data_IF_491659864651
#
_entry.id   IF_491659864651
#
_cell.length_a   1.000
_cell.length_b   1.000
_cell.length_c   1.000
_cell.angle_alpha   90.00
_cell.angle_beta   90.00
_cell.angle_gamma   90.00
#
_symmetry.space_group_name_H-M   'P 1'
#
loop_
_entity.id
_entity.type
_entity.pdbx_description
1 polymer ?
#
# COMPACT_ATOMS: atom_id res chain seq x y z
N UNK A 1 -24.98 -5.50 -3.60
CA UNK A 1 -23.91 -4.64 -4.52
C UNK A 1 -23.01 -5.63 -4.59
N UNK A 2 -22.61 -6.34 -5.69
CA UNK A 2 -21.39 -7.38 -5.37
C UNK A 2 -20.34 -6.40 -6.02
N UNK A 3 -19.96 -5.38 -4.73
CA UNK A 3 -18.64 -4.68 -5.09
C UNK A 3 -17.43 -6.06 -5.41
N UNK A 4 -16.70 -5.08 -6.09
CA UNK A 4 -15.05 -5.95 -6.38
C UNK A 4 -14.16 -5.87 -5.43
N UNK A 5 -13.91 -7.47 -5.34
CA UNK A 5 -13.28 -7.73 -3.49
C UNK A 5 -12.08 -6.31 -3.61
N UNK A 6 -11.56 -6.05 -4.75
CA UNK A 6 -10.57 -4.66 -4.56
C UNK A 6 -11.21 -3.38 -3.63
N UNK A 7 -12.48 -3.29 -3.94
CA UNK A 7 -13.02 -2.35 -2.77
C UNK A 7 -12.83 -2.28 -1.80
N UNK A 8 -13.52 -3.24 -1.39
CA UNK A 8 -13.33 -4.02 0.25
C UNK A 8 -12.17 -3.86 0.93
N UNK A 9 -10.89 -4.44 0.33
CA UNK A 9 -9.67 -4.67 0.52
C UNK A 9 -8.92 -3.61 0.84
N UNK A 10 -9.12 -2.75 0.03
CA UNK A 10 -8.02 -1.14 -0.16
C UNK A 10 -9.19 -0.62 1.24
N UNK A 11 -10.18 -0.55 1.10
CA UNK A 11 -11.30 0.26 2.52
C UNK A 11 -10.67 -0.83 3.68
N UNK A 12 -9.92 -1.89 3.77
CA UNK A 12 -9.49 -2.67 5.28
C UNK A 12 -8.36 -1.77 5.39
N UNK A 13 -7.80 -2.02 4.15
CA UNK A 13 -6.27 -1.55 4.17
C UNK A 13 -6.11 -0.03 4.57
N UNK A 14 -6.83 0.81 4.48
CA UNK A 14 -7.21 2.06 4.19
C UNK A 14 -7.46 2.49 5.92
N UNK A 15 -8.18 2.05 6.83
CA UNK A 15 -8.49 1.39 8.03
C UNK A 15 -7.84 1.01 9.17
N UNK A 16 -6.63 0.17 8.15
CA UNK A 16 -5.47 -0.08 9.39
C UNK A 16 -4.49 0.43 8.86
N UNK A 17 -3.92 1.32 7.99
CA UNK A 17 -2.90 2.06 7.54
C UNK A 17 -3.47 3.44 8.66
N UNK A 18 -4.45 4.36 8.53
CA UNK A 18 -4.71 5.41 9.45
C UNK A 18 -4.19 5.49 10.57
N UNK A 19 -4.61 4.29 11.52
CA UNK A 19 -4.32 4.03 13.21
C UNK A 19 -2.96 3.73 13.17
N UNK A 20 -2.33 3.29 12.34
CA UNK A 20 -0.79 2.91 12.01
C UNK A 20 0.14 4.28 12.00
N UNK A 21 -0.67 4.85 11.67
CA UNK A 21 0.46 6.31 11.21
C UNK A 21 0.15 7.52 11.97
N UNK A 22 -1.16 7.28 12.66
CA UNK A 22 -1.17 8.26 13.87
C UNK A 22 -0.17 8.30 14.53
N UNK A 23 0.20 6.70 15.24
CA UNK A 23 1.53 6.39 16.27
C UNK A 23 2.65 6.56 15.95
N UNK A 24 2.71 7.55 14.78
CA UNK A 24 4.60 7.84 14.27
C UNK A 24 4.62 9.29 14.69
N UNK A 25 6.17 9.11 15.50
CA UNK A 25 6.78 10.35 15.95
C UNK A 25 6.35 11.63 15.12
N UNK A 26 5.83 12.71 15.91
CA UNK A 26 5.65 14.45 15.81
C UNK A 26 6.15 15.09 14.43
N UNK A 27 7.66 14.45 14.39
CA UNK A 27 8.58 14.69 13.30
C UNK A 27 8.54 13.81 12.01
N UNK A 28 7.76 13.21 11.82
CA UNK A 28 7.48 12.57 10.60
C UNK A 28 5.51 12.57 10.26
N UNK A 29 4.95 12.63 10.71
CA UNK A 29 3.77 12.99 11.24
C UNK A 29 3.58 13.79 10.08
N UNK A 30 3.68 14.88 9.69
CA UNK A 30 3.59 15.94 8.78
C UNK A 30 3.88 15.88 7.31
N UNK A 31 4.89 14.58 7.50
CA UNK A 31 5.68 14.12 6.30
C UNK A 31 5.17 12.79 5.82
N UNK A 32 5.66 11.92 6.60
CA UNK A 32 5.45 10.60 6.00
C UNK A 32 4.23 10.11 6.32
N UNK A 33 3.63 10.27 7.48
CA UNK A 33 2.54 9.95 8.01
C UNK A 33 1.28 10.58 6.99
N UNK A 34 1.08 11.72 6.71
CA UNK A 34 0.72 12.82 5.57
C UNK A 34 0.26 12.17 4.44
N UNK A 35 1.49 11.48 3.74
CA UNK A 35 2.10 11.14 2.53
C UNK A 35 0.66 9.83 2.19
N UNK A 36 1.13 8.89 3.41
CA UNK A 36 0.81 7.66 3.37
C UNK A 36 -0.95 7.72 3.56
N UNK A 37 -1.12 8.66 4.40
CA UNK A 37 -2.58 8.41 4.67
C UNK A 37 -3.47 9.01 2.94
N UNK A 38 -2.43 10.39 2.28
CA UNK A 38 -2.95 10.94 1.16
C UNK A 38 -3.22 9.79 -0.03
N UNK A 39 -1.98 8.95 -0.40
CA UNK A 39 -1.96 8.20 -1.39
C UNK A 39 -2.85 7.14 -1.08
N UNK A 40 -3.30 6.27 0.34
CA UNK A 40 -4.03 5.62 0.51
C UNK A 40 -5.32 6.00 -0.06
N UNK A 41 -5.69 7.18 0.75
CA UNK A 41 -7.32 7.82 -0.29
C UNK A 41 -7.70 8.35 -1.27
N UNK A 42 -6.37 8.58 -2.10
CA UNK A 42 -6.06 8.89 -3.35
C UNK A 42 -6.30 7.36 -4.40
N UNK A 43 -5.58 6.45 -3.80
CA UNK A 43 -5.92 5.36 -4.33
C UNK A 43 -7.24 4.76 -4.72
N UNK A 44 -8.60 5.08 -3.22
CA UNK A 44 -9.40 4.46 -3.49
C UNK A 44 -10.17 5.39 -3.59
N UNK A 45 -9.89 6.77 -4.11
CA UNK A 45 -10.93 7.50 -4.64
C UNK A 45 -10.73 6.97 -6.51
N UNK A 46 -9.62 7.31 -6.42
CA UNK A 46 -9.29 6.52 -8.42
C UNK A 46 -10.18 5.56 -8.46
N UNK A 47 -10.11 4.30 -7.83
CA UNK A 47 -10.94 3.13 -7.74
C UNK A 47 -12.39 3.42 -7.81
N UNK A 48 -12.68 4.46 -7.42
CA UNK A 48 -14.37 4.52 -7.12
C UNK A 48 -14.88 5.38 -8.29
N UNK A 49 -13.46 6.32 -8.82
CA UNK A 49 -13.60 6.81 -9.96
C UNK A 49 -14.10 6.00 -11.55
N UNK A 50 -13.36 5.32 -11.20
CA UNK A 50 -12.64 3.97 -12.54
C UNK A 50 -14.55 3.11 -12.62
N UNK A 51 -15.45 3.39 -11.60
CA UNK A 51 -16.59 2.60 -11.62
C UNK A 51 -17.95 3.24 -12.43
N UNK A 52 -17.69 5.08 -12.31
CA UNK A 52 -18.24 5.64 -12.97
C UNK A 52 -17.81 6.20 -13.89
N UNK A 53 -17.20 6.02 -14.87
CA UNK A 53 -16.61 6.27 -16.11
C UNK A 53 -16.70 5.12 -17.43
N UNK A 54 -16.96 5.40 -17.89
CA UNK A 54 -17.45 4.93 -19.41
C UNK A 54 -15.84 3.83 -20.13
N UNK A 55 -15.09 4.76 -19.42
CA UNK A 55 -13.87 4.44 -19.78
C UNK A 55 -13.08 4.23 -18.18
N UNK A 56 -12.81 3.26 -17.83
CA UNK A 56 -12.05 2.88 -16.57
C UNK A 56 -10.27 3.16 -16.29
N UNK A 57 -10.01 2.71 -17.73
CA UNK A 57 -8.59 2.84 -18.07
C UNK A 57 -7.32 3.68 -17.40
N UNK A 58 -8.16 5.03 -17.88
CA UNK A 58 -7.17 6.42 -17.17
C UNK A 58 -6.88 6.10 -15.97
N UNK A 59 -8.14 6.49 -14.86
CA UNK A 59 -8.50 5.85 -13.87
C UNK A 59 -7.55 5.10 -12.57
N UNK A 60 -7.81 3.88 -13.78
CA UNK A 60 -7.21 2.44 -13.58
C UNK A 60 -5.60 2.55 -13.31
N UNK A 61 -4.53 3.07 -14.36
CA UNK A 61 -3.51 3.47 -14.42
C UNK A 61 -3.04 4.03 -13.73
N UNK A 62 -4.09 5.22 -13.29
CA UNK A 62 -3.51 6.76 -12.22
C UNK A 62 -3.62 5.90 -10.64
N UNK A 63 -4.50 5.28 -10.50
CA UNK A 63 -4.65 3.86 -9.53
C UNK A 63 -3.41 3.23 -8.90
N UNK A 64 -2.96 2.22 -9.99
CA UNK A 64 -1.89 1.88 -10.14
C UNK A 64 -0.20 2.46 -10.18
N UNK A 65 -0.29 3.77 -10.29
CA UNK A 65 0.71 4.56 -10.09
C UNK A 65 0.89 5.59 -8.17
N UNK A 66 -0.49 5.82 -7.95
CA UNK A 66 -0.42 5.65 -6.39
C UNK A 66 -0.20 4.95 -5.63
N UNK A 67 -0.50 3.67 -6.03
CA UNK A 67 0.08 2.04 -5.18
C UNK A 67 1.40 2.15 -5.42
N UNK A 68 2.01 2.24 -6.38
CA UNK A 68 3.53 2.18 -6.58
C UNK A 68 4.43 3.60 -5.44
N UNK A 69 3.54 4.97 -5.58
CA UNK A 69 4.14 5.78 -4.26
C UNK A 69 4.24 4.93 -3.22
N UNK A 70 2.80 4.29 -2.76
CA UNK A 70 2.42 4.57 -1.39
C UNK A 70 3.17 3.02 -0.48
N UNK A 71 3.37 2.47 -1.53
CA UNK A 71 4.65 1.05 -1.61
C UNK A 71 6.02 1.63 -1.09
N UNK A 72 6.29 2.46 -2.16
CA UNK A 72 7.77 2.99 -2.23
C UNK A 72 7.68 3.80 -0.72
N UNK A 73 6.60 4.80 -0.43
CA UNK A 73 6.87 5.62 0.89
C UNK A 73 6.70 4.53 2.10
N UNK A 74 5.85 3.30 2.17
CA UNK A 74 5.88 2.29 3.01
C UNK A 74 6.88 1.79 3.40
N UNK A 75 8.03 1.62 2.05
CA UNK A 75 9.63 1.14 2.28
C UNK A 75 10.69 1.92 2.78
N UNK A 76 10.16 3.60 2.55
CA UNK A 76 10.79 4.18 3.57
C UNK A 76 10.58 4.75 4.77
N UNK A 77 9.26 4.42 5.27
CA UNK A 77 8.71 4.30 6.96
C UNK A 77 9.35 3.15 7.13
N UNK A 78 9.66 1.73 6.65
CA UNK A 78 10.16 0.79 7.14
C UNK A 78 12.33 1.45 7.10
N UNK A 79 12.20 1.90 6.52
CA UNK A 79 14.12 2.31 6.76
C UNK A 79 13.86 3.07 8.17
N UNK A 80 13.29 4.02 7.96
CA UNK A 80 12.81 4.79 9.27
C UNK A 80 12.62 4.45 10.48
N UNK A 81 12.56 3.39 10.57
CA UNK A 81 11.65 2.31 12.25
C UNK A 81 10.29 3.18 12.05
N UNK A 82 9.75 3.92 11.30
CA UNK A 82 8.27 3.92 12.00
C UNK A 82 7.36 3.21 11.78
N UNK A 83 7.52 1.64 10.93
CA UNK A 83 6.76 0.63 11.08
C UNK A 83 7.84 -0.38 11.59
N UNK A 84 7.36 -1.83 11.90
CA UNK A 84 7.99 -2.82 12.24
C UNK A 84 8.17 -3.50 10.66
N UNK A 85 9.15 -4.28 10.44
CA UNK A 85 9.19 -5.48 9.72
C UNK A 85 7.74 -6.37 9.49
N UNK A 86 7.42 -6.88 10.44
CA UNK A 86 5.94 -7.46 10.43
C UNK A 86 4.65 -6.39 10.08
N UNK A 87 4.93 -5.11 10.53
CA UNK A 87 3.48 -4.09 9.79
C UNK A 87 4.38 -3.83 8.23
N UNK A 88 5.19 -3.55 8.12
CA UNK A 88 5.27 -3.60 6.37
C UNK A 88 4.79 -5.19 5.92
N UNK A 89 5.34 -5.98 6.01
CA UNK A 89 4.89 -7.06 5.82
C UNK A 89 2.79 -7.38 5.46
N UNK A 90 3.08 -7.00 6.78
CA UNK A 90 1.30 -7.01 6.80
C UNK A 90 0.51 -5.89 5.78
N UNK A 91 1.03 -4.89 5.63
CA UNK A 91 1.05 -3.79 4.81
C UNK A 91 1.05 -4.38 3.40
N UNK A 92 2.23 -5.08 3.00
CA UNK A 92 2.44 -5.43 1.57
C UNK A 92 1.37 -6.68 1.35
N UNK A 93 1.08 -7.78 2.01
CA UNK A 93 -0.12 -8.39 1.97
C UNK A 93 -1.22 -7.69 1.66
N UNK A 94 -1.91 -7.33 2.28
CA UNK A 94 -3.48 -6.65 2.31
C UNK A 94 -3.29 -5.72 0.58
N UNK A 95 -2.28 -4.95 0.09
CA UNK A 95 -2.13 -4.57 -1.07
C UNK A 95 -1.85 -5.60 -1.86
N UNK A 96 -1.64 -6.59 -1.81
CA UNK A 96 -0.81 -7.44 -2.78
C UNK A 96 -1.98 -8.83 -3.45
N UNK A 97 -2.75 -8.46 -1.79
CA UNK A 97 -4.42 -9.48 -2.26
C UNK A 97 -5.52 -8.85 -2.67
N UNK A 98 -5.18 -7.00 -2.86
CA UNK A 98 -5.98 -6.39 -3.34
C UNK A 98 -5.45 -6.37 -5.04
N UNK A 99 -4.69 -6.83 -5.24
CA UNK A 99 -4.10 -6.71 -6.46
C UNK A 99 -4.18 -7.89 -7.69
N UNK A 100 -4.55 -9.14 -6.77
CA UNK A 100 -4.45 -10.63 -7.97
C UNK A 100 -5.28 -10.82 -8.89
N UNK A 101 -6.56 -10.24 -8.55
CA UNK A 101 -7.16 -10.36 -9.72
C UNK A 101 -7.41 -9.76 -10.78
N UNK A 102 -6.37 -8.74 -11.22
CA UNK A 102 -6.57 -7.75 -12.01
C UNK A 102 -4.88 -7.91 -12.89
N UNK A 103 -4.09 -7.89 -12.70
CA UNK A 103 -3.10 -8.41 -13.54
C UNK A 103 -1.82 -9.46 -13.10
N UNK A 104 -2.15 -10.32 -14.29
CA UNK A 104 -1.57 -10.97 -15.36
C UNK A 104 -0.13 -10.15 -16.07
N UNK A 105 1.01 -9.48 -14.97
CA UNK A 105 2.02 -9.29 -15.13
C UNK A 105 3.18 -8.81 -14.28
N UNK A 106 2.98 -8.47 -13.59
CA UNK A 106 3.84 -7.39 -12.58
C UNK A 106 4.61 -7.91 -11.62
N UNK A 107 5.04 -9.09 -11.81
CA UNK A 107 5.83 -9.62 -10.24
C UNK A 107 7.29 -9.67 -10.18
N UNK A 108 8.00 -8.30 -9.49
CA UNK A 108 8.99 -8.52 -8.88
C UNK A 108 8.95 -7.90 -7.86
N UNK A 109 7.95 -7.85 -6.33
CA UNK A 109 7.39 -7.19 -5.37
C UNK A 109 8.09 -8.04 -4.32
N UNK A 110 7.04 -9.12 -4.58
CA UNK A 110 6.85 -10.14 -3.47
C UNK A 110 8.18 -11.10 -3.38
N UNK A 111 8.99 -11.04 -4.28
CA UNK A 111 10.00 -11.42 -4.06
C UNK A 111 11.09 -10.90 -3.59
N UNK A 112 11.02 -9.18 -3.70
CA UNK A 112 11.70 -8.51 -2.90
C UNK A 112 11.58 -8.49 -1.45
N UNK A 113 10.13 -8.45 -0.88
CA UNK A 113 9.93 -8.43 0.60
C UNK A 113 10.65 -9.78 1.38
N UNK A 114 10.05 -10.85 0.56
CA UNK A 114 10.86 -11.95 1.14
C UNK A 114 12.45 -12.14 1.21
N UNK A 115 12.83 -11.53 0.10
CA UNK A 115 14.88 -11.20 0.47
C UNK A 115 14.90 -10.13 1.44
N UNK A 116 14.22 -9.03 1.70
CA UNK A 116 14.83 -8.18 2.26
C UNK A 116 14.30 -8.38 3.73
N UNK A 117 13.69 -8.90 4.31
CA UNK A 117 13.23 -9.49 5.18
C UNK A 117 13.80 -10.66 5.86
N UNK A 118 14.17 -11.59 4.83
CA UNK A 118 15.54 -13.09 4.94
C UNK A 118 16.51 -12.04 5.40
N UNK A 119 16.96 -11.31 4.81
CA UNK A 119 18.59 -10.48 4.96
C UNK A 119 18.95 -9.79 6.37
N UNK A 120 17.67 -9.37 6.81
CA UNK A 120 17.59 -9.01 8.12
C UNK A 120 17.88 -9.74 9.60
N UNK A 121 17.38 -10.81 9.22
CA UNK A 121 17.29 -12.48 10.24
C UNK A 121 18.68 -12.37 10.46
N UNK A 122 19.66 -12.69 9.24
CA UNK A 122 20.33 -13.21 9.42
C UNK A 122 22.35 -12.43 9.89
N UNK A 123 21.84 -11.24 9.96
CA UNK A 123 22.86 -10.17 10.57
C UNK A 123 22.37 -9.93 12.04
N UNK A 124 22.04 -10.88 12.89
CA UNK A 124 21.90 -10.88 14.38
C UNK A 124 21.89 -12.02 14.66
N UNK A 125 22.99 -13.11 14.45
CA UNK A 125 23.30 -13.94 14.68
C UNK A 125 25.12 -14.07 15.07
#
# INVERSE_FOLDING_TARGET
MNQSPIFSKTYDFVAWLIPLTCKFPRQHRFVMAAALQHEALRFQELLIEATHVASPKVSLRQADAELDKLRTHLRLCLDFKLVSPGQYEHAARMIHEGHKEHQENFAPFVFFVDHAVGAHAERAS
#
